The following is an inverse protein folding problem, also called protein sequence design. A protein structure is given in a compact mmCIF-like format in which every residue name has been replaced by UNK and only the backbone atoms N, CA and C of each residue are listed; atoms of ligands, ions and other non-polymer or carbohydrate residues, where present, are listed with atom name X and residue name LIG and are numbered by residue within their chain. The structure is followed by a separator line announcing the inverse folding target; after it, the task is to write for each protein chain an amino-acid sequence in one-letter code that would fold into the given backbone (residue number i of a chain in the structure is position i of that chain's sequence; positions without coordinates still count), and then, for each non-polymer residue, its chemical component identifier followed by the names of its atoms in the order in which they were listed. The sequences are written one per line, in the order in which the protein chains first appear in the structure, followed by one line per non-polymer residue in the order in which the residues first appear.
data_IF_743084476019
#
_entry.id   IF_743084476019
#
_cell.length_a   1.000
_cell.length_b   1.000
_cell.length_c   1.000
_cell.angle_alpha   90.00
_cell.angle_beta   90.00
_cell.angle_gamma   90.00
#
_symmetry.space_group_name_H-M   'P 1'
#
loop_
_entity.id
_entity.type
_entity.pdbx_description
1 polymer ?
#
# COMPACT_ATOMS: atom_id res chain seq x y z
N UNK A 1 -37.28 37.40 -19.88
CA UNK A 1 -35.97 37.85 -19.14
C UNK A 1 -35.63 37.70 -17.85
N UNK A 2 -34.37 36.68 -17.70
CA UNK A 2 -32.71 37.33 -18.29
C UNK A 2 -32.48 35.68 -18.07
N UNK A 3 -31.50 35.07 -19.11
CA UNK A 3 -30.96 34.26 -19.77
C UNK A 3 -29.54 34.60 -19.78
N UNK A 4 -28.33 34.18 -18.58
CA UNK A 4 -27.07 34.88 -18.71
C UNK A 4 -26.28 33.81 -18.82
N UNK A 5 -26.11 33.13 -20.04
CA UNK A 5 -25.29 32.08 -20.07
C UNK A 5 -24.19 33.30 -20.22
N UNK A 6 -23.21 32.63 -18.87
CA UNK A 6 -21.58 33.18 -18.64
C UNK A 6 -20.93 32.14 -19.49
N UNK A 7 -20.34 32.56 -20.83
CA UNK A 7 -19.39 32.00 -21.56
C UNK A 7 -18.25 32.08 -21.06
N UNK A 8 -17.65 30.69 -20.90
CA UNK A 8 -16.43 30.60 -20.19
C UNK A 8 -15.46 30.83 -21.32
N UNK A 9 -14.83 32.48 -21.03
CA UNK A 9 -13.81 32.39 -22.52
C UNK A 9 -12.77 31.89 -22.06
N UNK A 10 -12.61 30.78 -23.20
CA UNK A 10 -11.65 30.07 -23.31
C UNK A 10 -9.91 31.22 -22.90
N UNK A 11 -9.49 31.12 -22.22
CA UNK A 11 -8.59 31.37 -21.69
C UNK A 11 -7.35 30.51 -22.40
N UNK A 12 -6.04 31.72 -23.24
CA UNK A 12 -5.53 30.76 -23.87
C UNK A 12 -4.27 29.95 -22.38
N UNK A 13 -4.64 28.80 -22.86
CA UNK A 13 -3.34 28.14 -22.12
C UNK A 13 -2.29 28.42 -22.50
N UNK A 14 -1.13 28.82 -21.64
CA UNK A 14 -0.29 28.52 -21.68
C UNK A 14 0.66 27.36 -21.89
N UNK A 15 1.99 27.17 -22.93
CA UNK A 15 2.22 26.01 -23.58
C UNK A 15 2.51 25.23 -22.36
N UNK A 16 2.82 24.17 -21.81
CA UNK A 16 3.72 23.32 -20.42
C UNK A 16 4.89 23.23 -21.27
N UNK A 17 6.47 24.14 -20.40
CA UNK A 17 7.79 23.31 -20.56
C UNK A 17 7.99 22.57 -19.24
N UNK A 18 8.90 21.63 -20.01
CA UNK A 18 9.01 20.20 -19.00
C UNK A 18 10.65 21.12 -18.86
N UNK A 19 10.79 21.75 -17.66
CA UNK A 19 11.45 22.49 -16.71
C UNK A 19 11.66 21.94 -14.80
N UNK A 20 12.79 22.29 -14.33
CA UNK A 20 12.88 22.49 -13.18
C UNK A 20 11.53 23.41 -12.48
N UNK A 21 11.81 24.64 -13.07
CA UNK A 21 10.72 26.02 -12.31
C UNK A 21 9.34 25.75 -12.92
N UNK A 22 8.83 25.14 -14.25
CA UNK A 22 7.90 24.74 -14.37
C UNK A 22 7.09 23.90 -13.51
N UNK A 23 8.09 22.79 -13.49
CA UNK A 23 7.82 21.58 -12.74
C UNK A 23 7.16 22.01 -11.65
N UNK A 24 7.89 22.74 -10.54
CA UNK A 24 7.26 23.87 -8.89
C UNK A 24 6.56 24.12 -9.37
N UNK A 25 6.14 25.04 -10.19
CA UNK A 25 4.88 25.89 -10.30
C UNK A 25 3.65 25.25 -10.51
N UNK A 26 3.82 24.18 -11.60
CA UNK A 26 2.60 23.21 -12.16
C UNK A 26 2.59 22.39 -10.57
N UNK A 27 3.23 21.64 -9.65
CA UNK A 27 3.30 21.34 -8.80
C UNK A 27 2.48 22.18 -7.95
N UNK A 28 2.69 23.31 -7.16
CA UNK A 28 2.34 24.27 -6.16
C UNK A 28 0.77 24.62 -6.52
N UNK A 29 0.91 24.65 -7.97
CA UNK A 29 -0.86 24.96 -8.52
C UNK A 29 -1.49 23.29 -8.12
N UNK A 30 -1.16 22.15 -8.67
CA UNK A 30 -1.54 21.33 -8.43
C UNK A 30 -2.10 20.86 -6.74
N UNK A 31 -1.40 21.18 -6.38
CA UNK A 31 -1.83 21.13 -4.41
C UNK A 31 -2.56 22.37 -3.95
N UNK A 32 -2.14 23.48 -4.36
CA UNK A 32 -3.45 24.74 -4.01
C UNK A 32 -4.77 24.30 -4.61
N UNK A 33 -4.94 23.44 -6.17
CA UNK A 33 -5.99 23.51 -6.76
C UNK A 33 -7.12 22.55 -6.55
N UNK A 34 -6.17 21.37 -5.63
CA UNK A 34 -6.38 19.72 -5.51
C UNK A 34 -7.67 19.39 -5.81
N UNK A 35 -8.50 19.76 -7.10
CA UNK A 35 -9.55 19.09 -7.68
C UNK A 35 -10.12 17.90 -7.11
N UNK A 36 -11.25 17.89 -6.09
CA UNK A 36 -11.94 16.96 -5.75
C UNK A 36 -11.07 16.13 -5.01
N UNK A 37 -10.03 17.55 -4.42
CA UNK A 37 -9.44 16.16 -2.76
C UNK A 37 -8.56 15.60 -3.32
N UNK A 38 -8.31 15.42 -5.07
CA UNK A 38 -7.57 14.15 -5.22
C UNK A 38 -5.78 13.82 -5.07
N UNK A 39 -5.56 14.53 -4.73
CA UNK A 39 -4.06 14.78 -4.07
C UNK A 39 -3.79 13.30 -2.61
N UNK A 40 -5.12 12.90 -2.27
CA UNK A 40 -5.36 12.05 -0.75
C UNK A 40 -3.97 12.34 -0.23
N UNK A 41 -3.73 13.60 0.28
CA UNK A 41 -2.53 13.29 1.08
C UNK A 41 -2.83 14.02 2.77
N UNK A 42 -4.19 14.31 2.92
CA UNK A 42 -4.67 14.59 4.52
C UNK A 42 -4.51 13.76 5.64
N UNK A 43 -3.55 13.81 6.31
CA UNK A 43 -3.25 12.78 7.32
C UNK A 43 -4.41 12.74 8.84
N UNK A 44 -5.01 13.91 8.67
CA UNK A 44 -6.28 13.97 9.29
C UNK A 44 -7.42 12.54 9.27
N UNK A 45 -6.96 10.98 9.55
CA UNK A 45 -7.79 10.13 9.47
C UNK A 45 -8.87 10.12 11.11
N UNK A 46 -8.92 11.00 11.45
CA UNK A 46 -9.80 11.19 12.93
C UNK A 46 -11.70 10.58 12.58
N UNK A 47 -11.85 11.09 11.42
CA UNK A 47 -13.68 10.44 11.23
C UNK A 47 -13.55 9.19 10.53
N UNK A 48 -12.62 8.61 10.20
CA UNK A 48 -12.28 7.45 9.62
C UNK A 48 -12.06 5.82 10.81
N UNK A 49 -10.51 7.09 12.11
CA UNK A 49 -10.33 5.86 13.04
C UNK A 49 -11.83 5.84 13.85
N UNK A 50 -12.23 7.25 14.49
CA UNK A 50 -13.51 7.22 15.36
C UNK A 50 -14.62 6.56 14.89
N UNK A 51 -14.74 6.50 14.33
CA UNK A 51 -15.63 4.80 13.65
C UNK A 51 -15.34 3.66 13.44
N UNK A 52 -14.12 3.12 13.91
CA UNK A 52 -13.40 1.66 14.14
C UNK A 52 -12.48 1.53 13.00
N UNK A 53 -12.81 2.42 12.19
CA UNK A 53 -11.93 2.14 10.88
C UNK A 53 -10.26 1.53 11.21
N UNK A 54 -10.07 0.82 9.44
CA UNK A 54 -8.74 0.19 10.25
C UNK A 54 -8.13 -0.01 8.43
N UNK A 55 -6.98 0.52 8.79
CA UNK A 55 -6.02 0.90 7.32
C UNK A 55 -4.86 -0.07 7.66
N UNK A 56 -5.26 -1.20 6.62
CA UNK A 56 -4.03 -1.86 6.25
C UNK A 56 -3.58 -1.24 4.80
N UNK A 57 -2.29 -0.82 4.78
CA UNK A 57 -1.76 -0.70 3.13
C UNK A 57 -0.50 -1.34 3.28
N UNK A 58 0.13 -1.67 1.73
CA UNK A 58 0.97 -2.38 1.74
C UNK A 58 2.24 -1.37 0.17
N UNK A 59 3.17 -1.48 0.13
CA UNK A 59 3.90 -1.18 -0.54
C UNK A 59 4.94 -2.05 -1.64
N UNK A 60 5.50 -2.37 -2.98
CA UNK A 60 6.50 -3.09 -2.79
C UNK A 60 7.78 -1.92 -3.12
N UNK A 61 8.91 -2.71 -2.47
CA UNK A 61 10.02 -1.67 -2.49
C UNK A 61 10.91 -1.73 -3.95
N UNK A 62 10.47 -2.61 -4.97
CA UNK A 62 11.17 -2.68 -6.16
C UNK A 62 10.17 -1.93 -7.19
N UNK A 63 9.12 -1.14 -6.63
CA UNK A 63 8.09 -0.07 -7.46
C UNK A 63 8.84 0.94 -8.25
N UNK A 64 8.88 0.89 -9.38
CA UNK A 64 9.34 1.33 -10.80
C UNK A 64 8.61 2.79 -11.31
N UNK A 65 7.40 2.49 -10.43
CA UNK A 65 6.33 3.52 -11.29
C UNK A 65 6.05 4.48 -10.20
N UNK A 66 5.65 3.40 -8.79
CA UNK A 66 5.65 4.75 -7.53
C UNK A 66 6.37 4.27 -6.87
N UNK A 67 7.36 5.39 -5.90
CA UNK A 67 8.18 4.95 -5.11
C UNK A 67 7.81 4.77 -4.28
N UNK A 68 8.33 3.64 -3.33
CA UNK A 68 7.70 3.14 -1.90
C UNK A 68 8.06 4.25 -0.99
N UNK A 69 8.74 5.18 -1.18
CA UNK A 69 8.98 6.02 -0.13
C UNK A 69 7.73 7.21 -0.13
N UNK A 70 7.03 7.23 -0.83
CA UNK A 70 5.96 8.16 -0.82
C UNK A 70 4.63 7.41 0.33
N UNK A 71 4.54 5.99 0.55
CA UNK A 71 3.56 5.17 1.55
C UNK A 71 4.32 5.58 2.69
N UNK A 72 5.58 5.46 2.90
CA UNK A 72 6.47 5.96 4.03
C UNK A 72 6.05 7.31 4.64
N UNK A 73 6.16 8.43 3.78
CA UNK A 73 6.11 9.42 4.02
C UNK A 73 4.65 10.02 4.00
N UNK A 74 3.42 9.22 3.93
CA UNK A 74 2.40 9.56 4.12
C UNK A 74 2.03 8.90 5.42
N UNK A 75 2.54 7.27 5.96
CA UNK A 75 1.97 7.09 6.89
C UNK A 75 2.91 7.63 8.44
N UNK A 76 4.15 8.54 7.93
CA UNK A 76 5.04 9.03 8.98
C UNK A 76 4.10 10.53 9.20
N UNK A 77 3.63 11.16 8.25
CA UNK A 77 2.98 11.89 8.21
C UNK A 77 0.96 11.93 9.25
N UNK A 78 0.60 10.78 8.81
CA UNK A 78 -0.42 10.36 9.50
C UNK A 78 0.34 10.03 11.09
N UNK A 79 1.04 9.74 11.36
CA UNK A 79 1.75 9.02 12.71
C UNK A 79 2.49 10.22 13.66
N UNK A 80 2.75 11.80 12.90
CA UNK A 80 2.72 12.94 13.34
C UNK A 80 1.22 13.82 13.86
N UNK A 81 0.36 13.54 12.86
CA UNK A 81 -0.48 14.30 12.92
C UNK A 81 -1.35 13.79 14.53
N UNK A 82 -1.37 12.13 14.66
CA UNK A 82 -1.71 11.68 15.97
C UNK A 82 -0.95 11.89 17.27
N UNK A 83 0.17 12.67 17.00
CA UNK A 83 0.78 12.76 17.96
C UNK A 83 1.62 11.42 19.01
N UNK A 84 1.74 10.38 18.71
CA UNK A 84 1.84 9.25 19.04
C UNK A 84 0.38 8.82 20.09
N UNK A 85 -0.80 9.07 19.64
CA UNK A 85 -2.14 8.88 20.24
C UNK A 85 -1.92 7.07 20.45
N UNK A 86 -2.57 6.14 21.23
CA UNK A 86 -2.94 4.66 20.54
C UNK A 86 -3.84 4.56 19.35
N UNK A 87 -4.95 5.41 19.24
CA UNK A 87 -5.58 5.76 18.62
C UNK A 87 -5.32 4.74 16.86
N UNK A 88 -3.99 5.58 16.53
CA UNK A 88 -3.93 5.00 14.85
C UNK A 88 -2.75 4.22 15.13
N UNK A 89 -1.78 3.68 16.02
CA UNK A 89 -1.04 2.57 16.36
C UNK A 89 -1.96 0.83 15.83
N UNK A 90 -3.37 1.53 16.53
CA UNK A 90 -4.26 0.55 16.84
C UNK A 90 -5.13 0.27 15.36
N UNK A 91 -5.14 1.37 14.65
CA UNK A 91 -5.78 1.38 13.23
C UNK A 91 -5.29 1.32 12.25
N UNK A 92 -3.49 1.70 11.64
CA UNK A 92 -2.81 2.02 10.36
C UNK A 92 -1.86 0.79 10.63
N UNK A 93 -1.56 -0.26 9.47
CA UNK A 93 -0.76 -1.08 9.56
C UNK A 93 -0.08 -0.96 8.08
N UNK A 94 1.44 -0.66 7.86
CA UNK A 94 2.02 -0.40 6.40
C UNK A 94 2.64 -1.47 6.28
N UNK A 95 2.60 -2.41 5.22
CA UNK A 95 3.44 -3.57 5.14
C UNK A 95 4.14 -2.98 3.82
N UNK A 96 5.66 -2.90 4.22
CA UNK A 96 6.70 -2.78 2.74
C UNK A 96 6.91 -4.52 2.27
N UNK A 97 6.80 -4.74 0.81
CA UNK A 97 6.96 -6.12 0.64
C UNK A 97 8.42 -6.04 -0.46
N UNK A 98 9.15 -6.29 0.19
CA UNK A 98 10.53 -6.27 -0.39
C UNK A 98 10.74 -7.17 -1.50
N UNK A 99 11.20 -6.43 -2.69
CA UNK A 99 11.50 -6.78 -4.53
C UNK A 99 9.91 -6.64 -5.26
N UNK A 100 8.90 -6.20 -4.75
CA UNK A 100 7.38 -6.02 -5.44
C UNK A 100 7.44 -5.05 -6.00
N UNK A 101 7.43 -5.15 -7.52
CA UNK A 101 7.05 -4.28 -8.30
C UNK A 101 6.09 -3.53 -7.69
N UNK A 102 5.65 -2.85 -8.89
CA UNK A 102 4.34 -1.96 -8.85
C UNK A 102 2.79 -3.12 -8.81
N UNK A 103 2.45 -3.17 -7.61
CA UNK A 103 1.42 -3.87 -7.32
C UNK A 103 1.91 -5.75 -7.21
N UNK A 104 2.76 -6.03 -7.87
CA UNK A 104 3.33 -7.35 -8.33
C UNK A 104 4.08 -7.56 -8.89
N UNK A 105 4.97 -8.80 -9.13
CA UNK A 105 5.83 -9.40 -9.01
C UNK A 105 7.31 -9.52 -8.60
N UNK A 106 7.90 -10.63 -9.48
CA UNK A 106 9.39 -10.40 -8.85
C UNK A 106 9.54 -10.77 -7.63
N UNK A 107 8.75 -11.07 -6.65
CA UNK A 107 9.10 -11.41 -5.39
C UNK A 107 7.90 -12.27 -4.30
N UNK A 108 7.80 -12.55 -2.87
CA UNK A 108 6.90 -13.19 -2.54
C UNK A 108 5.27 -12.62 -2.46
N UNK A 109 4.62 -12.28 -3.68
CA UNK A 109 3.39 -11.31 -3.71
C UNK A 109 1.94 -12.21 -3.81
N UNK A 110 2.43 -13.48 -3.22
CA UNK A 110 1.09 -14.30 -3.33
C UNK A 110 0.71 -14.26 -1.78
N UNK A 111 0.24 -13.44 -1.87
CA UNK A 111 -0.50 -12.92 -0.34
C UNK A 111 -1.88 -12.06 -0.02
N UNK A 112 -2.76 -12.41 -1.21
CA UNK A 112 -4.12 -11.95 -1.34
C UNK A 112 -4.10 -10.27 -1.57
N UNK A 113 -3.17 -9.73 -2.21
CA UNK A 113 -3.05 -8.52 -2.58
C UNK A 113 -4.45 -7.99 -3.84
N UNK A 114 -3.87 -6.41 -3.97
CA UNK A 114 -4.93 -6.20 -5.39
C UNK A 114 -4.70 -7.15 -6.28
N UNK A 115 -4.14 -7.45 -7.30
CA UNK A 115 -4.12 -8.21 -8.32
C UNK A 115 -4.07 -9.57 -8.29
N UNK A 116 -5.02 -10.85 -7.00
CA UNK A 116 -5.22 -11.85 -7.05
C UNK A 116 -6.11 -12.27 -8.28
N UNK A 117 -5.64 -13.44 -9.05
CA UNK A 117 -6.39 -14.00 -10.03
C UNK A 117 -7.32 -15.53 -9.64
N UNK A 118 -8.39 -16.07 -9.99
CA UNK A 118 -8.29 -17.35 -9.86
C UNK A 118 -7.48 -18.64 -10.29
N UNK A 119 -7.12 -19.37 -9.69
CA UNK A 119 -6.68 -20.33 -9.92
C UNK A 119 -6.73 -20.98 -11.48
N UNK A 120 -7.70 -20.75 -12.36
CA UNK A 120 -8.32 -20.95 -13.75
C UNK A 120 -6.97 -20.24 -14.57
N UNK A 121 -6.90 -18.55 -14.03
CA UNK A 121 -6.11 -17.91 -14.90
C UNK A 121 -4.51 -17.99 -14.44
N UNK A 122 -4.18 -19.00 -13.26
CA UNK A 122 -2.62 -18.99 -13.10
C UNK A 122 -2.59 -18.99 -11.09
N UNK A 123 -3.92 -17.89 -10.64
CA UNK A 123 -3.86 -17.81 -9.51
C UNK A 123 -2.58 -16.81 -8.95
N UNK A 124 -2.10 -15.71 -9.78
CA UNK A 124 -1.59 -14.58 -9.44
C UNK A 124 -1.89 -13.75 -8.10
N UNK A 125 -0.84 -13.47 -7.34
CA UNK A 125 -0.89 -12.69 -6.27
C UNK A 125 -2.25 -13.99 -5.25
N UNK A 126 -2.85 -14.95 -5.45
CA UNK A 126 -3.59 -15.62 -4.52
C UNK A 126 -2.33 -16.44 -3.17
N UNK A 127 -3.22 -16.35 -2.03
CA UNK A 127 -2.28 -16.27 -0.79
C UNK A 127 -2.21 -18.13 -0.88
N UNK A 128 -1.26 -18.01 -0.18
CA UNK A 128 -0.67 -19.86 -0.18
C UNK A 128 -1.69 -20.43 0.78
N UNK A 129 -2.53 -20.05 1.16
CA UNK A 129 -3.31 -20.34 2.63
C UNK A 129 -4.20 -19.43 2.46
N UNK A 130 -6.08 -20.50 2.84
CA UNK A 130 -7.28 -19.35 2.93
C UNK A 130 -7.03 -18.92 4.24
N UNK A 131 -6.00 -18.05 4.94
CA UNK A 131 -6.02 -17.55 6.40
C UNK A 131 -5.72 -15.97 6.23
N UNK A 132 -5.40 -15.76 7.74
CA UNK A 132 -5.57 -14.53 8.09
C UNK A 132 -4.15 -14.45 8.61
N UNK A 133 -3.00 -15.27 8.10
CA UNK A 133 -1.32 -15.02 8.06
C UNK A 133 -0.99 -14.79 6.45
N UNK A 134 -1.76 -15.63 5.78
CA UNK A 134 -0.99 -15.39 4.69
C UNK A 134 -1.84 -14.74 3.55
N UNK A 135 -3.01 -14.07 4.17
CA UNK A 135 -4.33 -13.49 3.25
C UNK A 135 -3.84 -12.10 3.96
N UNK A 136 -4.13 -11.21 2.71
CA UNK A 136 -3.81 -9.65 3.80
C UNK A 136 -5.22 -9.11 4.07
N UNK A 137 -6.33 -9.85 2.63
CA UNK A 137 -7.65 -9.70 3.08
C UNK A 137 -8.41 -10.34 3.75
N UNK A 138 -7.87 -11.24 4.24
CA UNK A 138 -8.28 -12.57 5.19
C UNK A 138 -7.95 -11.69 6.49
N UNK A 139 -6.67 -11.00 6.69
CA UNK A 139 -6.38 -10.44 8.10
C UNK A 139 -6.55 -9.05 8.73
N UNK A 140 -7.02 -8.01 7.58
CA UNK A 140 -7.85 -6.57 7.50
C UNK A 140 -9.13 -7.40 7.95
N UNK A 141 -10.29 -8.43 7.50
CA UNK A 141 -11.52 -9.15 8.07
C UNK A 141 -11.12 -9.58 9.18
N UNK A 142 -10.01 -9.89 9.88
CA UNK A 142 -10.10 -10.69 11.25
C UNK A 142 -9.47 -9.15 11.82
N UNK A 143 -8.91 -8.32 11.77
CA UNK A 143 -8.31 -6.67 12.32
C UNK A 143 -9.68 -6.45 12.79
N UNK A 144 -11.04 -6.02 11.88
CA UNK A 144 -11.99 -5.23 11.84
C UNK A 144 -13.18 -6.43 12.68
N UNK A 145 -13.11 -7.50 11.73
CA UNK A 145 -14.16 -8.49 12.94
C UNK A 145 -13.61 -8.61 14.49
N UNK A 146 -12.52 -9.27 14.96
CA UNK A 146 -12.41 -9.76 16.24
C UNK A 146 -11.41 -8.54 16.96
N UNK A 147 -10.54 -7.41 16.25
CA UNK A 147 -10.40 -6.83 17.00
C UNK A 147 -8.75 -7.14 16.78
N UNK A 148 -8.03 -8.30 15.97
CA UNK A 148 -6.42 -8.80 15.85
C UNK A 148 -5.91 -8.29 14.95
N UNK A 149 -5.43 -7.28 14.98
CA UNK A 149 -4.42 -6.50 14.28
C UNK A 149 -3.23 -7.91 13.87
N UNK A 150 -2.90 -7.70 12.46
CA UNK A 150 -1.85 -8.72 11.64
C UNK A 150 -0.33 -8.05 11.95
N UNK A 151 0.22 -8.90 12.91
CA UNK A 151 1.59 -8.76 13.33
C UNK A 151 2.29 -8.91 12.44
N UNK A 152 2.15 -9.67 11.37
CA UNK A 152 3.11 -10.26 10.28
C UNK A 152 1.97 -10.61 8.96
N UNK A 153 2.82 -10.41 8.08
CA UNK A 153 1.56 -11.45 6.87
C UNK A 153 2.91 -12.09 5.97
N UNK A 154 3.03 -13.37 5.81
CA UNK A 154 3.23 -14.43 5.04
C UNK A 154 3.16 -14.33 3.66
N UNK A 155 4.00 -13.98 2.26
CA UNK A 155 3.92 -13.79 1.35
C UNK A 155 4.43 -15.05 0.72
N UNK A 156 3.75 -15.53 -0.94
CA UNK A 156 4.59 -16.63 -1.76
C UNK A 156 5.05 -16.11 -2.42
N UNK A 157 6.20 -16.34 -3.20
CA UNK A 157 6.75 -16.32 -4.66
C UNK A 157 6.24 -17.99 -5.20
N UNK A 158 5.55 -17.93 -5.84
CA UNK A 158 5.63 -18.93 -6.83
C UNK A 158 5.87 -19.56 -7.98
N UNK A 159 6.26 -20.59 -8.11
CA UNK A 159 7.35 -21.04 -9.34
C UNK A 159 6.67 -20.53 -10.94
N UNK A 160 7.64 -19.38 -11.75
CA UNK A 160 7.27 -19.26 -13.04
C UNK A 160 6.03 -18.47 -12.84
N UNK A 161 5.57 -17.50 -11.31
CA UNK A 161 4.69 -17.05 -11.23
C UNK A 161 3.28 -18.22 -11.36
N UNK A 162 3.62 -19.15 -11.18
CA UNK A 162 1.93 -19.86 -11.62
C UNK A 162 2.18 -20.71 -10.04
N UNK A 163 0.36 -20.46 -9.46
CA UNK A 163 0.52 -20.76 -7.89
C UNK A 163 -0.01 -22.49 -8.12
N UNK A 164 -0.44 -22.95 -9.16
CA UNK A 164 -0.20 -24.26 -9.28
C UNK A 164 0.75 -25.05 -9.57
N UNK A 165 1.69 -24.35 -9.98
CA UNK A 165 3.43 -25.04 -10.05
C UNK A 165 4.43 -25.22 -8.46
N UNK A 166 3.46 -24.57 -7.42
CA UNK A 166 3.96 -24.61 -6.40
C UNK A 166 4.70 -23.47 -5.69
N UNK A 167 5.06 -23.33 -4.29
CA UNK A 167 5.88 -22.24 -3.50
C UNK A 167 7.25 -22.25 -3.90
N UNK A 168 7.86 -21.18 -4.64
CA UNK A 168 9.43 -21.43 -4.84
C UNK A 168 9.95 -20.85 -3.31
N UNK A 169 9.58 -20.08 -2.62
CA UNK A 169 9.94 -19.24 -1.47
C UNK A 169 8.92 -18.37 -0.34
N UNK A 170 9.12 -18.14 0.71
CA UNK A 170 8.42 -17.56 1.30
C UNK A 170 8.82 -16.36 1.99
N UNK A 171 8.37 -15.23 2.43
CA UNK A 171 9.14 -14.23 2.91
C UNK A 171 7.92 -13.68 4.48
N UNK A 172 8.36 -13.47 5.07
CA UNK A 172 7.86 -12.56 6.43
C UNK A 172 7.78 -11.04 6.20
N UNK A 173 6.01 -10.32 6.09
CA UNK A 173 6.45 -8.75 5.63
C UNK A 173 5.83 -8.20 7.06
N UNK A 174 6.47 -7.43 7.82
CA UNK A 174 6.74 -6.50 9.00
C UNK A 174 6.03 -5.31 8.82
N UNK A 175 5.13 -5.02 10.19
CA UNK A 175 4.51 -3.62 10.14
C UNK A 175 5.56 -2.58 10.24
N UNK A 176 5.45 -1.73 8.96
CA UNK A 176 6.63 -0.43 8.98
C UNK A 176 6.71 0.07 10.37
N UNK A 177 7.47 0.45 11.35
CA UNK A 177 9.25 0.29 10.41
C UNK A 177 9.76 -1.06 10.69
N UNK A 178 9.40 -1.61 11.31
CA UNK A 178 10.30 -3.35 11.62
C UNK A 178 10.46 -3.49 9.86
N UNK A 179 11.25 -4.70 9.84
CA UNK A 179 12.06 -5.20 8.63
C UNK A 179 12.10 -6.67 9.10
N UNK A 180 11.66 -8.08 8.09
CA UNK A 180 11.98 -9.29 7.95
C UNK A 180 13.32 -9.67 8.13
N UNK A 181 14.43 -9.60 9.47
CA UNK A 181 15.89 -9.77 9.59
C UNK A 181 15.50 -11.82 9.92
N UNK A 182 16.57 -12.14 8.78
CA UNK A 182 17.31 -13.76 9.02
C UNK A 182 17.38 -13.59 10.39
N UNK A 183 16.89 -14.83 11.21
CA UNK A 183 17.82 -15.41 12.55
C UNK A 183 18.10 -16.41 12.46
N UNK A 184 18.18 -17.14 11.43
CA UNK A 184 18.67 -18.66 11.42
C UNK A 184 17.75 -19.73 10.32
N UNK A 185 18.27 -20.74 9.59
CA UNK A 185 17.14 -21.92 9.31
C UNK A 185 17.29 -22.02 7.11
N UNK A 186 16.22 -22.38 6.83
CA UNK A 186 16.11 -22.30 5.33
C UNK A 186 15.91 -21.00 5.13
N UNK A 187 16.92 -20.23 4.28
CA UNK A 187 16.46 -19.00 3.67
C UNK A 187 15.42 -18.69 2.75
N UNK A 188 14.70 -19.94 2.26
CA UNK A 188 13.54 -19.76 1.47
C UNK A 188 12.36 -20.34 2.01
N UNK A 189 12.32 -20.04 3.78
CA UNK A 189 11.21 -19.89 4.59
C UNK A 189 10.87 -18.79 5.61
N UNK A 190 9.84 -18.35 5.17
CA UNK A 190 9.20 -17.63 5.81
C UNK A 190 9.54 -17.85 7.90
N UNK A 191 9.45 -18.64 8.22
CA UNK A 191 9.84 -18.29 9.62
C UNK A 191 11.36 -18.69 9.77
N UNK A 192 12.28 -18.10 8.94
CA UNK A 192 13.58 -17.91 9.26
C UNK A 192 13.91 -16.87 9.45
N UNK A 193 12.92 -15.70 9.55
CA UNK A 193 12.94 -14.12 9.55
C UNK A 193 12.27 -13.72 10.60
N UNK A 194 12.56 -12.96 11.83
CA UNK A 194 11.26 -12.26 12.36
C UNK A 194 11.26 -10.74 12.16
N UNK A 195 10.44 -10.29 12.77
CA UNK A 195 10.42 -8.87 12.90
C UNK A 195 10.69 -8.42 13.79
N UNK A 196 11.91 -7.38 13.36
CA UNK A 196 12.28 -6.65 13.95
C UNK A 196 12.82 -5.04 13.69
#
# INVERSE_FOLDING_TARGET
MITSTRSLKERSRPSLRVNATELERITAIGDQTDPGLGNAVNPDLTPFFDRGGKLLAYHGTGDSNIPSVSSTLYYEKVRAFFNASSIWGDNYRLFLIPGMGHCQGNSADGFGGSIQSDDSQGGNGQSMAFDADHDAVLALMRWVENGTAPDSIIGAKYMDDNRTAGVEYTRVFCPYPQEGKYVGGDTNNATSYECE
#
